data_IF_634801285871
#
_entry.id   IF_634801285871
#
_cell.length_a   1.000
_cell.length_b   1.000
_cell.length_c   1.000
_cell.angle_alpha   90.00
_cell.angle_beta   90.00
_cell.angle_gamma   90.00
#
_symmetry.space_group_name_H-M   'P 1'
#
loop_
_entity.id
_entity.type
_entity.pdbx_description
1 polymer ?
#
# COMPACT_ATOMS: atom_id res chain seq x y z
N UNK A 1 59.04 17.79 -8.70
CA UNK A 1 58.39 16.86 -7.34
C UNK A 1 57.54 17.00 -6.60
N UNK A 2 56.28 16.49 -6.89
CA UNK A 2 54.94 17.04 -6.01
C UNK A 2 54.72 15.56 -4.90
N UNK A 3 54.92 15.99 -3.72
CA UNK A 3 54.45 14.86 -3.28
C UNK A 3 53.39 14.69 -2.69
N UNK A 4 52.33 13.61 -2.87
CA UNK A 4 51.21 13.00 -2.86
C UNK A 4 50.56 12.47 -1.15
N UNK A 5 50.20 13.35 0.05
CA UNK A 5 49.65 12.33 0.98
C UNK A 5 48.69 11.85 0.94
N UNK A 6 49.31 10.55 1.63
CA UNK A 6 47.89 9.29 1.42
C UNK A 6 47.24 9.35 2.74
N UNK A 7 46.03 9.39 3.03
CA UNK A 7 45.06 9.52 4.24
C UNK A 7 44.51 8.01 4.45
N UNK A 8 44.83 7.31 5.44
CA UNK A 8 44.63 6.04 5.65
C UNK A 8 43.49 6.31 6.84
N UNK A 9 42.10 6.24 6.40
CA UNK A 9 41.01 5.72 7.09
C UNK A 9 41.04 4.41 7.97
N UNK A 10 41.25 4.43 8.77
CA UNK A 10 40.85 3.70 10.10
C UNK A 10 39.64 3.46 10.49
N UNK A 11 38.57 2.83 9.92
CA UNK A 11 37.24 2.15 11.05
C UNK A 11 37.04 1.63 12.12
N UNK A 12 36.97 2.41 13.54
CA UNK A 12 36.67 1.86 14.11
C UNK A 12 35.46 0.95 14.59
N UNK A 13 35.34 -0.45 14.33
CA UNK A 13 33.79 -0.80 14.65
C UNK A 13 33.67 -1.14 16.45
N UNK A 14 32.60 -0.46 16.53
CA UNK A 14 31.94 -0.47 18.07
C UNK A 14 31.26 -1.67 18.03
N UNK A 15 31.18 -2.70 18.93
CA UNK A 15 30.28 -3.65 18.93
C UNK A 15 29.48 -3.45 20.33
N UNK A 16 28.60 -2.07 20.47
CA UNK A 16 27.80 -2.37 21.83
C UNK A 16 26.88 -3.83 21.77
N UNK A 17 27.08 -4.62 23.00
CA UNK A 17 26.33 -5.67 23.41
C UNK A 17 25.29 -4.97 24.29
N UNK A 18 24.12 -4.68 24.03
CA UNK A 18 22.66 -4.68 24.72
C UNK A 18 22.64 -5.85 25.52
N UNK A 19 22.41 -5.75 26.99
CA UNK A 19 21.90 -6.57 27.82
C UNK A 19 20.52 -6.43 27.99
N UNK A 20 19.71 -7.80 28.13
CA UNK A 20 18.49 -8.00 28.71
C UNK A 20 17.01 -7.41 28.92
N UNK A 21 16.50 -8.03 28.70
CA UNK A 21 14.72 -8.29 29.18
C UNK A 21 13.21 -7.39 28.33
N UNK A 22 13.42 -6.46 27.11
CA UNK A 22 12.36 -6.16 26.80
C UNK A 22 12.24 -6.77 25.35
N UNK A 23 11.09 -7.82 25.72
CA UNK A 23 10.38 -8.38 24.55
C UNK A 23 9.70 -7.45 23.57
N UNK A 24 10.33 -7.66 22.10
CA UNK A 24 8.93 -7.42 21.25
C UNK A 24 9.17 -6.36 20.27
N UNK A 25 9.41 -4.80 20.85
CA UNK A 25 9.49 -3.62 19.58
C UNK A 25 11.00 -3.65 18.84
N UNK A 26 10.31 -3.97 17.39
CA UNK A 26 11.66 -3.93 16.44
C UNK A 26 12.64 -2.38 17.01
N UNK A 27 13.56 -2.04 16.83
CA UNK A 27 14.92 -1.16 16.82
C UNK A 27 14.78 -1.21 15.55
N UNK A 28 14.24 0.25 14.82
CA UNK A 28 14.14 0.64 13.53
C UNK A 28 15.22 1.54 13.30
N UNK A 29 16.56 1.20 13.20
CA UNK A 29 17.27 2.31 12.49
C UNK A 29 17.05 3.04 11.37
N UNK A 30 17.24 4.26 11.21
CA UNK A 30 16.66 5.01 9.85
C UNK A 30 17.89 5.74 9.42
N UNK A 31 18.87 5.35 8.10
CA UNK A 31 19.44 5.85 7.97
C UNK A 31 18.90 5.69 5.75
N UNK A 32 18.83 6.99 5.42
CA UNK A 32 18.72 7.56 4.18
C UNK A 32 17.60 5.98 3.55
N UNK A 33 16.38 6.78 3.31
CA UNK A 33 15.40 6.36 2.35
C UNK A 33 14.99 7.61 1.81
N UNK A 34 15.62 7.46 0.09
CA UNK A 34 15.40 8.67 -1.15
C UNK A 34 14.01 8.96 -0.91
N UNK A 35 14.15 10.50 -1.12
CA UNK A 35 12.48 11.32 -1.13
C UNK A 35 11.65 10.54 -2.29
N UNK A 36 10.72 9.54 -1.91
CA UNK A 36 10.08 9.29 -3.30
C UNK A 36 8.75 10.32 -3.39
N UNK A 37 8.77 10.76 -4.96
CA UNK A 37 7.63 11.60 -5.48
C UNK A 37 6.56 11.26 -5.22
N UNK A 38 6.37 11.81 -3.80
CA UNK A 38 4.53 11.49 -3.43
C UNK A 38 3.75 11.89 -4.47
N UNK A 39 2.79 11.30 -5.24
CA UNK A 39 1.18 11.90 -5.82
C UNK A 39 1.03 12.62 -4.72
N UNK A 40 0.47 14.53 -5.11
CA UNK A 40 0.39 15.52 -4.01
C UNK A 40 -0.53 14.68 -3.57
N UNK A 41 -1.18 15.02 -1.88
CA UNK A 41 -2.03 14.97 -1.16
C UNK A 41 -3.09 15.51 -1.10
N UNK A 42 -3.79 15.64 -2.82
CA UNK A 42 -4.86 15.91 -3.06
C UNK A 42 -5.70 15.36 -2.76
N UNK A 43 -6.77 16.01 -1.98
CA UNK A 43 -8.05 15.71 -2.48
C UNK A 43 -8.66 15.03 -3.18
N UNK A 44 -9.39 13.88 -2.98
CA UNK A 44 -10.19 13.27 -3.94
C UNK A 44 -10.13 13.88 -5.72
N UNK A 45 -9.25 13.61 -6.37
CA UNK A 45 -9.74 14.17 -7.76
C UNK A 45 -11.14 14.01 -8.38
N UNK A 46 -11.79 15.01 -9.26
CA UNK A 46 -13.08 14.81 -9.74
C UNK A 46 -13.11 13.34 -10.21
N UNK A 47 -14.83 13.15 -9.83
CA UNK A 47 -15.13 11.93 -10.54
C UNK A 47 -14.83 11.82 -12.19
N UNK A 48 -14.50 10.81 -12.78
CA UNK A 48 -14.78 10.38 -14.33
C UNK A 48 -15.98 9.26 -14.16
N UNK A 49 -17.05 10.17 -15.18
CA UNK A 49 -18.15 9.02 -15.30
C UNK A 49 -17.56 8.49 -16.64
N UNK A 50 -18.05 7.08 -16.52
CA UNK A 50 -17.98 6.01 -17.18
C UNK A 50 -18.85 5.16 -17.81
N UNK A 51 -19.78 5.69 -19.23
CA UNK A 51 -21.20 5.13 -20.10
C UNK A 51 -20.83 3.62 -20.01
N UNK A 52 -19.86 2.95 -20.42
CA UNK A 52 -19.41 1.98 -21.73
C UNK A 52 -18.15 0.86 -21.06
N UNK A 53 -18.31 0.05 -21.71
CA UNK A 53 -17.28 -1.34 -20.78
C UNK A 53 -16.35 -0.48 -21.74
N UNK A 54 -16.01 -0.32 -22.69
CA UNK A 54 -15.32 0.24 -24.00
C UNK A 54 -14.10 1.37 -22.94
N UNK A 55 -14.84 2.35 -22.35
CA UNK A 55 -14.23 3.59 -21.54
C UNK A 55 -13.23 2.64 -20.62
N UNK A 56 -14.14 1.82 -19.86
CA UNK A 56 -13.88 1.21 -18.33
C UNK A 56 -12.53 0.57 -19.01
N UNK A 57 -12.75 -0.44 -19.98
CA UNK A 57 -11.43 -1.21 -20.68
C UNK A 57 -10.08 -0.44 -20.57
N UNK A 58 -10.65 0.80 -21.37
CA UNK A 58 -9.32 1.82 -21.79
C UNK A 58 -8.58 2.57 -20.84
N UNK A 59 -9.58 2.77 -19.65
CA UNK A 59 -9.01 3.69 -18.44
C UNK A 59 -8.33 2.65 -17.84
N UNK A 60 -8.66 1.16 -17.46
CA UNK A 60 -7.65 -0.06 -16.78
C UNK A 60 -6.30 -0.27 -17.45
N UNK A 61 -6.34 -0.15 -18.51
CA UNK A 61 -5.19 -0.69 -20.05
C UNK A 61 -4.45 0.58 -19.86
N UNK A 62 -5.16 1.63 -19.33
CA UNK A 62 -3.96 2.87 -19.32
C UNK A 62 -3.19 3.04 -18.19
N UNK A 63 -3.62 2.15 -17.03
CA UNK A 63 -3.09 2.73 -15.55
C UNK A 63 -1.67 1.95 -15.49
N UNK A 64 -1.26 2.43 -14.43
CA UNK A 64 0.80 1.77 -14.19
C UNK A 64 0.04 0.45 -13.52
N UNK A 65 0.18 -0.11 -13.79
CA UNK A 65 0.30 -1.60 -13.11
C UNK A 65 1.19 -2.01 -12.44
N UNK A 66 0.80 -2.76 -11.11
CA UNK A 66 2.17 -3.04 -10.07
C UNK A 66 3.27 -3.81 -10.62
N UNK A 67 5.04 -3.23 -10.35
CA UNK A 67 5.80 -4.14 -11.00
C UNK A 67 6.30 -5.29 -10.05
N UNK A 68 6.93 -6.50 -10.88
CA UNK A 68 7.15 -7.46 -9.88
C UNK A 68 8.33 -7.63 -9.64
N UNK A 69 9.54 -6.73 -9.49
CA UNK A 69 10.27 -6.18 -9.07
C UNK A 69 10.66 -5.41 -7.91
N UNK A 70 9.52 -4.98 -7.13
CA UNK A 70 9.71 -4.17 -6.26
C UNK A 70 9.79 -4.91 -4.76
N UNK A 71 10.83 -5.11 -4.11
CA UNK A 71 11.00 -6.54 -3.31
C UNK A 71 10.32 -5.83 -1.90
N UNK A 72 10.11 -4.87 -1.67
CA UNK A 72 9.78 -4.57 -0.44
C UNK A 72 8.83 -3.13 -0.07
N UNK A 73 8.54 -2.56 -1.27
CA UNK A 73 7.36 -1.31 -1.27
C UNK A 73 6.87 -2.08 -1.92
N UNK A 74 5.23 -1.57 -1.53
CA UNK A 74 4.44 -1.99 -2.22
C UNK A 74 4.60 -1.19 -3.59
N UNK A 75 3.56 -1.77 -4.83
CA UNK A 75 4.13 -1.68 -6.03
C UNK A 75 3.62 -0.06 -6.17
N UNK A 76 4.13 0.59 -6.93
CA UNK A 76 3.61 2.09 -7.75
C UNK A 76 2.48 1.77 -8.31
N UNK A 77 1.82 0.70 -7.95
CA UNK A 77 0.27 0.23 -8.44
C UNK A 77 -0.29 1.77 -8.45
N UNK A 78 -0.91 2.50 -9.78
CA UNK A 78 -1.67 3.56 -9.79
C UNK A 78 -3.07 3.24 -9.23
N UNK A 79 -3.47 4.33 -8.42
CA UNK A 79 -4.94 4.12 -7.85
C UNK A 79 -5.70 5.08 -9.02
N UNK A 80 -6.47 4.69 -9.48
CA UNK A 80 -7.70 5.25 -10.36
C UNK A 80 -8.56 6.74 -9.60
N UNK A 81 -8.78 8.03 -10.41
CA UNK A 81 -9.68 8.65 -9.98
C UNK A 81 -10.80 8.01 -9.76
N UNK A 82 -11.80 8.05 -8.98
CA UNK A 82 -13.37 7.66 -8.94
C UNK A 82 -13.92 7.29 -10.15
N UNK A 83 -14.28 6.92 -10.64
CA UNK A 83 -14.86 5.99 -11.37
C UNK A 83 -16.26 5.92 -11.46
N UNK A 84 -17.35 7.09 -11.79
CA UNK A 84 -18.73 6.74 -11.86
C UNK A 84 -19.60 5.96 -12.84
N UNK A 85 -20.17 4.77 -12.36
CA UNK A 85 -21.13 3.98 -13.81
C UNK A 85 -22.65 4.50 -13.52
N UNK A 86 -23.10 4.59 -14.59
CA UNK A 86 -24.32 4.89 -14.51
C UNK A 86 -24.96 3.51 -15.54
N UNK A 87 -25.94 3.02 -14.91
CA UNK A 87 -26.21 1.53 -15.68
C UNK A 87 -25.45 0.57 -15.10
N UNK A 88 -25.58 -0.18 -16.23
CA UNK A 88 -24.81 -1.37 -15.79
C UNK A 88 -23.77 -1.81 -17.15
N UNK A 89 -22.19 -2.00 -16.22
CA UNK A 89 -21.27 -2.41 -17.14
C UNK A 89 -20.90 -3.72 -16.29
N UNK A 90 -20.47 -4.54 -17.60
CA UNK A 90 -19.91 -5.86 -17.54
C UNK A 90 -18.42 -5.67 -18.02
N UNK A 91 -17.24 -6.52 -17.49
CA UNK A 91 -16.49 -6.59 -17.81
C UNK A 91 -15.64 -7.94 -17.65
N UNK A 92 -14.93 -8.39 -18.87
CA UNK A 92 -13.88 -9.83 -18.51
C UNK A 92 -12.61 -9.29 -18.53
N UNK A 93 -11.89 -9.84 -17.21
CA UNK A 93 -11.07 -9.71 -17.27
C UNK A 93 -9.70 -10.22 -18.51
N UNK A 94 -10.32 -11.21 -18.88
CA UNK A 94 -9.52 -11.49 -20.69
C UNK A 94 -9.55 -10.69 -21.83
N UNK A 95 -10.60 -9.68 -21.51
CA UNK A 95 -10.74 -8.31 -22.33
C UNK A 95 -9.90 -7.25 -22.17
N UNK A 96 -8.76 -7.66 -20.92
CA UNK A 96 -7.80 -6.67 -20.58
C UNK A 96 -6.97 -6.91 -20.97
N UNK A 97 -5.33 -5.77 -21.64
CA UNK A 97 -4.91 -6.19 -22.13
C UNK A 97 -3.49 -5.72 -20.76
N UNK A 98 -3.44 -6.86 -19.96
CA UNK A 98 -2.35 -7.12 -18.77
C UNK A 98 -0.92 -7.11 -19.22
N UNK A 99 -0.16 -6.67 -18.26
CA UNK A 99 1.71 -7.09 -18.56
C UNK A 99 1.46 -8.45 -18.50
N UNK A 100 2.54 -8.89 -19.52
CA UNK A 100 3.02 -10.28 -18.98
C UNK A 100 4.22 -10.68 -18.08
N UNK A 101 3.88 -11.80 -16.98
CA UNK A 101 4.97 -12.16 -16.50
C UNK A 101 6.36 -12.72 -16.72
N UNK A 102 7.54 -12.09 -16.75
CA UNK A 102 8.74 -12.94 -17.33
C UNK A 102 8.93 -13.55 -16.54
N UNK A 103 8.45 -13.86 -15.00
CA UNK A 103 9.25 -15.30 -14.46
C UNK A 103 8.34 -16.32 -14.50
N UNK A 104 6.83 -16.33 -15.45
CA UNK A 104 6.19 -16.80 -15.07
C UNK A 104 6.21 -18.41 -15.86
N UNK A 105 7.25 -19.22 -15.56
CA UNK A 105 7.27 -20.47 -16.78
C UNK A 105 6.67 -21.43 -16.17
N UNK A 106 6.09 -21.66 -14.80
CA UNK A 106 4.82 -22.87 -13.81
C UNK A 106 4.09 -21.66 -12.97
N UNK A 107 2.75 -21.94 -13.04
CA UNK A 107 1.96 -22.23 -11.89
C UNK A 107 2.17 -20.77 -11.33
N UNK A 108 1.67 -19.50 -12.30
CA UNK A 108 1.21 -18.12 -12.16
C UNK A 108 -0.51 -18.67 -12.01
N UNK A 109 -0.97 -17.52 -11.13
CA UNK A 109 -2.04 -17.30 -11.12
C UNK A 109 -2.71 -16.39 -12.27
N UNK A 110 -4.17 -16.69 -13.01
CA UNK A 110 -4.77 -16.05 -13.75
C UNK A 110 -5.29 -14.96 -13.40
N UNK A 111 -4.74 -13.89 -14.31
CA UNK A 111 -5.51 -12.30 -13.83
C UNK A 111 -6.88 -12.68 -13.06
N UNK A 112 -7.09 -12.00 -12.22
CA UNK A 112 -8.55 -11.88 -11.81
C UNK A 112 -8.75 -10.34 -10.93
N UNK A 113 -10.21 -10.27 -11.01
CA UNK A 113 -10.91 -9.03 -10.15
C UNK A 113 -11.01 -9.37 -9.05
N UNK A 114 -10.59 -8.46 -7.68
CA UNK A 114 -10.85 -8.79 -6.51
C UNK A 114 -11.31 -7.22 -5.74
N UNK A 115 -11.90 -7.42 -4.58
CA UNK A 115 -12.33 -6.15 -4.16
C UNK A 115 -13.26 -6.74 -3.00
N UNK A 116 -13.66 -5.63 -2.01
CA UNK A 116 -14.56 -5.87 -0.96
C UNK A 116 -16.26 -5.85 -1.55
N UNK A 117 -17.14 -6.18 -0.08
CA UNK A 117 -18.11 -5.94 -0.65
C UNK A 117 -18.76 -4.33 -0.82
N UNK A 118 -18.92 -4.42 -1.80
CA UNK A 118 -19.10 -2.82 -2.04
C UNK A 118 -20.62 -2.82 -3.30
N UNK A 119 -21.70 -1.77 -2.95
CA UNK A 119 -22.77 -1.64 -2.89
C UNK A 119 -22.85 -1.10 -4.75
N UNK A 120 -23.59 -2.27 -5.40
CA UNK A 120 -23.62 -2.55 -7.19
C UNK A 120 -22.45 -2.83 -7.76
N UNK A 121 -21.19 -3.63 -6.85
CA UNK A 121 -20.38 -4.22 -7.68
C UNK A 121 -20.63 -5.97 -7.29
N UNK A 122 -20.23 -6.34 -8.64
CA UNK A 122 -20.39 -7.78 -8.11
C UNK A 122 -19.19 -8.43 -8.76
N UNK A 123 -18.69 -9.77 -8.24
CA UNK A 123 -17.69 -10.87 -8.47
C UNK A 123 -17.74 -11.90 -9.65
N UNK A 124 -17.74 -12.02 -11.13
CA UNK A 124 -18.22 -13.49 -10.86
C UNK A 124 -17.03 -14.30 -11.35
N UNK A 125 -17.44 -15.72 -10.86
CA UNK A 125 -16.15 -16.87 -10.74
C UNK A 125 -16.70 -17.53 -11.94
N UNK A 126 -15.49 -18.03 -12.80
CA UNK A 126 -15.73 -19.17 -13.56
C UNK A 126 -15.76 -20.41 -12.47
N UNK A 127 -17.00 -21.59 -13.07
CA UNK A 127 -16.90 -22.41 -12.53
C UNK A 127 -15.33 -23.70 -12.49
N UNK A 128 -15.08 -23.39 -11.09
CA UNK A 128 -13.58 -24.20 -10.70
C UNK A 128 -12.74 -23.33 -10.63
N UNK A 129 -13.11 -21.79 -11.28
CA UNK A 129 -11.64 -20.81 -11.84
C UNK A 129 -11.41 -20.31 -9.84
N UNK A 130 -10.09 -19.57 -9.92
CA UNK A 130 -9.64 -19.16 -8.64
C UNK A 130 -10.48 -17.51 -8.96
N UNK A 131 -11.15 -17.59 -8.38
CA UNK A 131 -11.24 -16.11 -8.59
C UNK A 131 -11.83 -15.42 -9.26
N UNK A 132 -12.39 -14.07 -9.43
CA UNK A 132 -13.26 -13.96 -10.43
C UNK A 132 -12.60 -12.97 -11.32
N UNK A 133 -13.16 -13.49 -12.39
CA UNK A 133 -12.65 -13.61 -14.25
C UNK A 133 -13.55 -12.47 -14.48
N UNK A 134 -15.06 -12.23 -14.03
CA UNK A 134 -15.85 -11.02 -14.78
C UNK A 134 -15.94 -9.55 -13.67
N UNK A 135 -16.19 -8.61 -13.60
CA UNK A 135 -16.85 -7.70 -12.66
C UNK A 135 -17.76 -7.26 -13.60
N UNK A 136 -18.47 -6.82 -12.51
CA UNK A 136 -20.15 -6.42 -12.88
C UNK A 136 -20.27 -4.86 -12.02
N UNK A 137 -20.67 -3.58 -12.72
CA UNK A 137 -21.15 -2.16 -12.04
C UNK A 137 -22.29 -2.20 -11.96
N UNK A 138 -22.91 -1.53 -11.06
CA UNK A 138 -24.24 -0.92 -11.34
C UNK A 138 -24.14 -0.40 -10.54
N UNK A 139 -25.34 1.42 -11.16
CA UNK A 139 -25.01 2.47 -10.61
C UNK A 139 -24.59 2.85 -9.33
N UNK A 140 -22.81 2.42 -9.80
CA UNK A 140 -21.96 2.51 -8.40
C UNK A 140 -20.72 3.79 -8.53
N UNK A 141 -20.33 4.21 -7.54
CA UNK A 141 -18.63 4.61 -7.59
C UNK A 141 -17.80 3.89 -7.16
N UNK A 142 -17.00 3.62 -7.84
CA UNK A 142 -15.41 2.73 -7.37
C UNK A 142 -13.90 3.62 -7.97
N UNK A 143 -13.35 2.81 -7.61
CA UNK A 143 -11.63 3.01 -8.03
C UNK A 143 -10.92 1.33 -8.03
N UNK A 144 -10.01 1.62 -8.79
CA UNK A 144 -9.51 0.88 -9.67
C UNK A 144 -7.95 0.37 -8.72
N UNK A 145 -7.22 -0.43 -8.81
CA UNK A 145 -5.77 -0.45 -8.87
C UNK A 145 -5.20 -2.13 -9.70
N UNK A 146 -4.87 -1.85 -9.99
CA UNK A 146 -3.90 -2.69 -11.20
C UNK A 146 -2.44 -3.37 -10.10
N UNK A 147 -2.60 -4.29 -9.21
CA UNK A 147 -1.42 -4.73 -8.75
C UNK A 147 -0.80 -5.74 -9.18
N UNK A 148 0.12 -6.12 -9.15
CA UNK A 148 0.76 -7.04 -8.71
C UNK A 148 0.70 -7.84 -7.49
N UNK A 149 0.47 -9.39 -7.45
CA UNK A 149 0.40 -10.01 -6.44
C UNK A 149 1.36 -10.80 -6.34
N UNK A 150 2.93 -10.40 -5.53
CA UNK A 150 3.69 -11.16 -5.11
C UNK A 150 3.23 -12.56 -4.16
N UNK A 151 3.40 -13.69 -4.74
CA UNK A 151 2.83 -15.17 -3.71
C UNK A 151 4.18 -15.69 -4.20
N UNK A 152 4.68 -16.37 -3.07
CA UNK A 152 5.75 -17.49 -3.68
C UNK A 152 5.25 -19.13 -4.27
N UNK A 153 3.92 -18.87 -4.16
CA UNK A 153 3.59 -20.30 -4.87
C UNK A 153 2.68 -19.86 -6.06
N UNK A 154 2.31 -18.91 -6.09
CA UNK A 154 0.86 -18.63 -7.52
C UNK A 154 1.03 -16.50 -7.35
N UNK A 155 2.17 -16.57 -8.15
CA UNK A 155 2.52 -14.68 -8.56
C UNK A 155 1.28 -14.49 -9.59
N UNK A 156 0.81 -13.21 -9.88
CA UNK A 156 -0.17 -13.13 -10.86
C UNK A 156 -0.35 -11.49 -10.65
N UNK A 157 -1.36 -11.09 -11.30
CA UNK A 157 -1.85 -9.54 -11.76
C UNK A 157 -3.05 -9.37 -11.00
N UNK A 158 -3.73 -8.61 -10.50
CA UNK A 158 -5.00 -8.68 -10.39
C UNK A 158 -5.93 -7.08 -10.35
N UNK A 159 -7.07 -7.04 -10.95
CA UNK A 159 -7.15 -5.43 -10.48
C UNK A 159 -8.46 -5.57 -9.16
N UNK A 160 -7.93 -4.70 -8.37
CA UNK A 160 -8.41 -4.48 -6.88
C UNK A 160 -9.58 -3.10 -7.41
N UNK A 161 -10.83 -4.00 -6.98
CA UNK A 161 -11.81 -2.49 -6.74
C UNK A 161 -11.89 -2.38 -5.34
N UNK A 162 -12.22 -0.84 -5.35
CA UNK A 162 -11.99 -0.24 -4.07
C UNK A 162 -13.03 1.07 -4.23
N UNK A 163 -13.53 1.52 -2.75
CA UNK A 163 -14.62 2.06 -2.47
C UNK A 163 -14.64 3.42 -3.46
N UNK A 164 -15.30 4.54 -3.18
CA UNK A 164 -15.05 5.64 -3.04
C UNK A 164 -13.88 6.38 -2.77
N UNK A 165 -13.15 7.18 -2.89
CA UNK A 165 -12.33 7.93 -1.74
C UNK A 165 -12.39 8.88 -0.27
N UNK A 166 -14.07 9.23 -0.69
CA UNK A 166 -14.80 9.87 0.53
C UNK A 166 -15.50 9.17 1.23
N UNK A 167 -15.07 7.85 1.32
CA UNK A 167 -15.73 6.72 2.46
C UNK A 167 -14.42 6.75 3.36
N UNK A 168 -15.23 6.74 4.94
CA UNK A 168 -14.61 6.71 6.09
C UNK A 168 -14.15 4.93 6.14
N UNK A 169 -12.92 4.91 7.07
CA UNK A 169 -12.98 3.52 7.34
C UNK A 169 -13.87 2.95 7.95
N UNK A 170 -14.36 1.64 7.57
CA UNK A 170 -15.50 0.14 8.23
C UNK A 170 -14.90 0.21 9.32
N UNK A 171 -13.76 0.30 9.97
CA UNK A 171 -13.62 -0.67 11.14
C UNK A 171 -12.55 0.90 11.78
N UNK A 172 -13.03 0.83 13.41
CA UNK A 172 -12.16 1.71 14.18
C UNK A 172 -10.71 1.91 14.16
N UNK A 173 -10.27 0.29 13.83
CA UNK A 173 -8.53 -0.02 13.79
C UNK A 173 -7.90 0.39 12.58
N UNK A 174 -8.83 0.46 11.78
CA UNK A 174 -8.34 0.60 10.55
C UNK A 174 -7.72 2.07 10.72
N UNK A 175 -6.80 2.84 9.84
CA UNK A 175 -5.88 3.88 9.72
C UNK A 175 -6.09 4.28 8.10
N UNK A 176 -6.98 5.63 7.35
CA UNK A 176 -7.13 6.27 6.58
C UNK A 176 -5.64 7.00 5.90
N UNK A 177 -5.39 6.11 4.69
CA UNK A 177 -4.30 6.71 4.76
C UNK A 177 -4.20 8.40 3.74
N UNK A 178 -3.43 9.30 3.92
CA UNK A 178 -3.75 10.66 3.15
C UNK A 178 -3.35 10.71 1.76
N UNK A 179 -2.33 9.88 2.10
CA UNK A 179 -1.49 9.93 0.32
C UNK A 179 -2.48 9.20 -0.68
N UNK A 180 -3.06 7.97 -0.64
CA UNK A 180 -3.79 7.08 -1.38
C UNK A 180 -5.22 7.23 -0.94
N UNK A 181 -5.68 7.47 0.14
CA UNK A 181 -7.16 7.50 0.72
C UNK A 181 -7.67 5.78 0.59
N UNK A 182 -6.71 5.05 0.99
CA UNK A 182 -7.21 3.38 1.23
C UNK A 182 -6.80 3.22 3.12
N UNK A 183 -7.74 2.56 3.14
CA UNK A 183 -7.93 1.98 4.83
C UNK A 183 -6.92 0.89 5.58
N UNK A 184 -5.94 0.86 5.81
CA UNK A 184 -5.13 -0.12 6.25
C UNK A 184 -5.25 -0.07 7.75
N UNK A 185 -6.12 -1.94 7.66
CA UNK A 185 -5.75 -2.45 9.18
C UNK A 185 -4.53 -3.02 9.61
N UNK A 186 -3.84 -3.21 8.83
CA UNK A 186 -1.99 -3.50 9.57
C UNK A 186 -1.40 -2.37 9.74
N UNK A 187 -0.80 -1.76 10.92
CA UNK A 187 -0.22 -0.60 11.40
C UNK A 187 1.62 -0.72 10.06
N UNK A 188 1.67 -1.81 10.05
CA UNK A 188 2.79 -1.82 9.54
C UNK A 188 2.83 -1.49 7.86
N UNK A 189 1.33 -2.14 7.17
CA UNK A 189 0.70 -2.03 6.50
C UNK A 189 0.64 -0.02 5.59
N UNK A 190 0.05 0.46 6.78
CA UNK A 190 -0.12 1.90 6.62
C UNK A 190 1.51 2.80 6.82
N UNK A 191 2.21 1.94 7.79
CA UNK A 191 3.71 2.63 7.85
C UNK A 191 4.41 3.01 6.80
N UNK A 192 4.48 2.04 5.87
CA UNK A 192 5.17 1.59 4.71
C UNK A 192 4.70 2.78 4.06
N UNK A 193 3.28 2.55 3.88
CA UNK A 193 2.70 3.17 2.12
C UNK A 193 1.88 4.85 2.99
N UNK A 194 1.91 5.29 3.33
CA UNK A 194 1.38 6.19 4.20
C UNK A 194 2.31 7.53 5.31
N UNK A 195 2.74 6.49 6.06
CA UNK A 195 3.38 7.42 7.43
C UNK A 195 5.02 7.32 6.70
N UNK A 196 5.63 7.03 5.55
CA UNK A 196 7.02 7.04 5.24
C UNK A 196 7.99 6.79 5.66
N UNK A 197 7.67 5.38 7.42
CA UNK A 197 8.26 5.21 7.97
C UNK A 197 8.72 6.48 9.17
N UNK A 198 7.69 7.36 9.02
CA UNK A 198 8.11 8.76 10.11
C UNK A 198 7.96 7.76 11.74
N UNK A 199 8.60 8.14 12.68
CA UNK A 199 9.10 6.82 13.56
C UNK A 199 7.61 7.41 14.35
N UNK A 200 7.70 8.76 14.55
CA UNK A 200 6.20 9.32 15.83
C UNK A 200 5.05 8.66 15.29
N UNK A 201 4.69 8.75 13.81
CA UNK A 201 3.33 7.56 13.78
C UNK A 201 3.12 6.45 13.58
N UNK A 202 4.55 5.68 13.11
CA UNK A 202 4.53 4.50 13.21
C UNK A 202 4.50 3.88 14.33
N UNK A 203 5.30 4.20 15.75
CA UNK A 203 5.25 3.57 16.78
C UNK A 203 3.69 3.62 17.64
N UNK A 204 2.59 4.17 17.28
CA UNK A 204 1.13 4.12 17.19
C UNK A 204 0.58 3.30 16.55
N UNK A 205 1.21 2.67 15.30
CA UNK A 205 0.23 1.76 14.37
C UNK A 205 0.99 0.24 14.47
N UNK A 206 0.50 -0.64 15.65
CA UNK A 206 0.61 -2.06 15.88
C UNK A 206 0.15 -3.34 14.79
N UNK A 207 0.81 -4.24 15.07
CA UNK A 207 0.27 -4.93 14.14
C UNK A 207 -1.19 -5.60 13.37
N UNK A 208 -1.85 -5.02 14.76
CA UNK A 208 -3.53 -5.14 14.53
C UNK A 208 -3.82 -3.84 14.38
N UNK A 209 -3.06 -2.63 13.61
CA UNK A 209 -3.52 -1.62 13.83
C UNK A 209 -3.23 -0.13 14.39
N UNK A 210 -4.23 0.65 14.51
CA UNK A 210 -4.17 2.10 15.05
C UNK A 210 -3.94 1.39 16.76
N UNK A 211 -2.92 1.67 17.85
CA UNK A 211 -3.08 2.11 18.80
C UNK A 211 -4.52 2.70 19.70
N UNK A 212 -4.69 2.43 20.94
CA UNK A 212 -5.66 3.00 21.65
C UNK A 212 -5.00 4.55 21.68
N UNK A 213 -5.39 5.38 22.07
CA UNK A 213 -5.35 6.60 22.98
C UNK A 213 -4.50 6.36 24.03
N UNK A 214 -4.00 7.35 24.84
CA UNK A 214 -3.26 6.83 26.09
C UNK A 214 -2.08 5.95 25.89
N UNK A 215 -2.32 5.23 25.62
CA UNK A 215 -0.77 3.97 25.03
C UNK A 215 0.06 4.06 24.71
N UNK A 216 1.47 4.20 25.95
CA UNK A 216 2.79 4.54 25.94
C UNK A 216 3.45 4.22 25.07
N UNK A 217 4.21 5.09 23.87
CA UNK A 217 4.39 5.07 22.70
C UNK A 217 5.94 5.49 23.22
N UNK A 218 7.12 5.17 22.69
CA UNK A 218 8.29 5.23 22.71
C UNK A 218 9.49 5.31 21.06
N UNK A 219 9.80 6.08 21.11
CA UNK A 219 10.80 6.10 19.52
C UNK A 219 11.92 7.10 19.58
N UNK A 220 13.44 6.15 18.81
CA UNK A 220 14.29 7.09 18.82
C UNK A 220 14.18 8.40 18.05
N UNK A 221 14.71 9.49 18.91
CA UNK A 221 15.34 10.41 17.94
C UNK A 221 16.46 10.98 17.26
N UNK A 222 17.29 10.51 17.56
CA UNK A 222 18.34 10.08 17.07
C UNK A 222 19.38 8.85 17.85
N UNK A 223 20.81 8.32 17.46
CA UNK A 223 20.72 7.08 17.86
C UNK A 223 21.46 7.37 19.78
N UNK A 224 21.41 8.16 20.12
CA UNK A 224 21.47 8.14 21.61
C UNK A 224 19.93 8.78 22.14
N UNK A 225 19.13 9.28 21.80
CA UNK A 225 17.80 10.15 22.27
C UNK A 225 16.82 10.03 21.75
N UNK A 226 15.44 9.11 22.81
CA UNK A 226 14.38 8.43 22.87
C UNK A 226 13.56 9.80 23.36
N UNK A 227 12.08 10.17 22.21
CA UNK A 227 10.90 10.38 23.04
C UNK A 227 10.31 9.38 23.75
N UNK A 228 9.45 9.08 24.60
CA UNK A 228 8.66 8.67 25.84
C UNK A 228 7.73 9.47 25.65
N UNK A 229 6.04 9.17 25.05
CA UNK A 229 5.03 9.85 25.70
C UNK A 229 3.88 9.14 25.07
N UNK A 230 2.65 9.46 24.88
CA UNK A 230 1.28 8.61 24.51
C UNK A 230 1.00 8.80 23.78
N UNK A 231 0.19 7.65 22.72
CA UNK A 231 -0.09 7.70 21.44
C UNK A 231 -1.32 8.58 21.97
N UNK A 232 -1.96 9.48 20.89
CA UNK A 232 -2.88 10.00 20.62
C UNK A 232 -3.53 10.43 19.01
N UNK A 233 -4.41 10.08 18.30
CA UNK A 233 -4.87 10.29 17.02
C UNK A 233 -4.21 9.30 16.62
N UNK A 234 -3.20 8.15 16.63
CA UNK A 234 -2.19 7.68 16.15
C UNK A 234 -0.93 8.17 15.79
N UNK A 235 -0.63 9.18 16.61
CA UNK A 235 0.70 9.67 16.80
C UNK A 235 1.30 9.80 17.86
N UNK A 236 2.61 9.67 18.09
CA UNK A 236 3.09 9.68 19.22
C UNK A 236 3.41 11.26 19.78
N UNK A 237 2.36 11.65 20.16
CA UNK A 237 2.89 13.43 21.08
C UNK A 237 2.74 13.36 22.21
N UNK A 238 3.24 14.39 22.75
CA UNK A 238 3.36 14.56 24.34
C UNK A 238 2.38 16.26 24.05
N UNK A 239 0.65 15.77 25.06
CA UNK A 239 0.05 16.90 25.13
C UNK A 239 0.45 17.65 26.06
#
# INVERSE_FOLDING_TARGET
>A
MKKGILAVLVATLVVVSACSTDEGAPILYGENVAAFYGIDAQTCPAPLTVETTEELRSLLEGMVWGEENVALLPSQASISTEVTVSGRLELSITELTIPTLQSCEVGCREPRFEGEDLAGVSFITEPGGEGATTLVLENTTVRFQPVFVRSMANPGYSVRVLGPCSESCAEPTQSLCPTDHLCYERGAEYCVRCAKWEPQVCVCHGLEGILEDGVSCRFATSIDTWAAQACSAGVCDGQ
#
